data_IF_544543750942
#
_entry.id   IF_544543750942
#
_cell.length_a   1.000
_cell.length_b   1.000
_cell.length_c   1.000
_cell.angle_alpha   90.00
_cell.angle_beta   90.00
_cell.angle_gamma   90.00
#
_symmetry.space_group_name_H-M   'P 1'
#
loop_
_entity.id
_entity.type
_entity.pdbx_description
1 polymer ?
#
# COMPACT_ATOMS: atom_id res chain seq x y z
N UNK A 1 -20.11 16.94 -8.15
CA UNK A 1 -18.71 16.71 -8.13
C UNK A 1 -18.23 17.37 -7.04
N UNK A 2 -17.73 16.50 -6.20
CA UNK A 2 -16.84 17.46 -4.86
C UNK A 2 -15.88 18.46 -5.72
N UNK A 3 -15.21 18.29 -6.69
CA UNK A 3 -14.13 18.71 -7.22
C UNK A 3 -14.88 20.15 -7.79
N UNK A 4 -16.17 20.35 -8.34
CA UNK A 4 -17.03 21.47 -8.83
C UNK A 4 -17.25 22.76 -8.04
N UNK A 5 -17.07 22.14 -6.83
CA UNK A 5 -17.74 23.19 -5.39
C UNK A 5 -16.60 24.13 -4.93
N UNK A 6 -15.29 23.57 -5.11
CA UNK A 6 -14.51 24.34 -4.70
C UNK A 6 -13.74 25.50 -5.48
N UNK A 7 -14.69 26.11 -6.61
CA UNK A 7 -14.55 27.19 -7.32
C UNK A 7 -13.43 27.50 -8.21
N UNK A 8 -12.94 26.48 -8.24
CA UNK A 8 -11.39 26.21 -9.71
C UNK A 8 -10.29 25.77 -8.12
N UNK A 9 -10.29 25.86 -7.20
CA UNK A 9 -9.79 25.27 -5.91
C UNK A 9 -9.99 23.18 -5.67
N UNK A 10 -8.75 22.50 -5.43
CA UNK A 10 -9.57 21.49 -5.13
C UNK A 10 -9.75 21.02 -3.58
N UNK A 11 -9.59 22.00 -2.71
CA UNK A 11 -9.95 22.08 -1.01
C UNK A 11 -10.84 21.16 -0.64
N UNK A 12 -12.13 21.61 -1.34
CA UNK A 12 -13.29 20.27 -0.94
C UNK A 12 -12.94 19.33 -0.97
N UNK A 13 -12.58 18.88 -1.78
CA UNK A 13 -12.08 17.69 -2.29
C UNK A 13 -10.73 16.88 -1.74
N UNK A 14 -9.96 17.48 -1.29
CA UNK A 14 -8.57 17.27 -0.11
C UNK A 14 -9.00 17.33 0.46
N UNK A 15 -9.93 17.56 1.19
CA UNK A 15 -10.53 17.97 3.22
C UNK A 15 -11.44 16.74 2.66
N UNK A 16 -12.58 17.05 2.37
CA UNK A 16 -13.56 16.42 2.77
C UNK A 16 -14.04 14.89 2.24
N UNK A 17 -12.75 14.51 1.08
CA UNK A 17 -12.70 13.15 0.79
C UNK A 17 -11.28 12.46 0.50
N UNK A 18 -10.44 13.40 0.24
CA UNK A 18 -9.00 12.53 -0.32
C UNK A 18 -8.05 12.19 1.02
N UNK A 19 -8.47 13.23 1.98
CA UNK A 19 -7.45 12.84 3.13
C UNK A 19 -7.76 12.10 4.11
N UNK A 20 -9.57 12.28 4.39
CA UNK A 20 -10.30 10.77 4.84
C UNK A 20 -9.90 9.70 4.44
N UNK A 21 -9.93 9.10 2.91
CA UNK A 21 -10.37 8.33 2.55
C UNK A 21 -8.41 7.42 2.28
N UNK A 22 -7.34 8.56 2.08
CA UNK A 22 -6.00 8.13 2.35
C UNK A 22 -5.81 7.82 3.50
N UNK A 23 -6.00 8.43 4.67
CA UNK A 23 -6.04 7.68 5.99
C UNK A 23 -7.12 6.80 6.62
N UNK A 24 -8.04 5.97 6.28
CA UNK A 24 -8.83 5.22 5.84
C UNK A 24 -8.25 4.40 5.10
N UNK A 25 -7.70 4.21 4.62
CA UNK A 25 -6.83 3.29 3.59
C UNK A 25 -5.72 2.55 4.15
N UNK A 26 -4.94 3.81 4.81
CA UNK A 26 -3.83 3.37 5.58
C UNK A 26 -4.07 2.62 6.91
N UNK A 27 -4.89 2.57 7.72
CA UNK A 27 -5.30 1.95 8.63
C UNK A 27 -5.99 0.49 8.07
N UNK A 28 -6.40 0.30 6.87
CA UNK A 28 -7.14 -0.67 6.44
C UNK A 28 -6.06 -1.73 6.21
N UNK A 29 -5.01 -1.02 5.24
CA UNK A 29 -3.35 -1.98 5.16
C UNK A 29 -2.66 -2.07 5.54
N UNK A 30 -2.48 -1.15 6.99
CA UNK A 30 -2.10 -1.34 8.14
C UNK A 30 -2.49 -3.13 8.88
N UNK A 31 -3.57 -3.26 9.17
CA UNK A 31 -4.18 -4.01 9.83
C UNK A 31 -4.42 -5.63 8.64
N UNK A 32 -4.50 -4.81 7.62
CA UNK A 32 -4.18 -6.69 6.58
C UNK A 32 -2.54 -6.77 6.44
N UNK A 33 -1.87 -5.84 6.30
CA UNK A 33 -0.10 -6.36 6.94
C UNK A 33 -0.38 -7.14 7.83
N UNK A 34 -0.56 -6.66 8.85
CA UNK A 34 -0.33 -7.49 10.48
C UNK A 34 -0.95 -9.07 10.07
N UNK A 35 -2.02 -8.91 9.59
CA UNK A 35 -2.57 -10.51 9.30
C UNK A 35 -1.86 -10.95 8.36
N UNK A 36 -1.41 -10.49 7.25
CA UNK A 36 -0.32 -11.42 6.04
C UNK A 36 0.89 -11.92 6.92
N UNK A 37 1.52 -10.98 7.56
CA UNK A 37 2.57 -11.20 8.24
C UNK A 37 2.39 -12.23 9.62
N UNK A 38 1.35 -12.82 10.10
CA UNK A 38 1.15 -13.45 11.20
C UNK A 38 0.90 -14.94 9.75
N UNK A 39 0.03 -14.96 8.98
CA UNK A 39 -0.56 -15.77 8.43
C UNK A 39 0.26 -16.71 7.23
N UNK A 40 1.38 -15.69 6.47
CA UNK A 40 2.36 -16.01 5.63
C UNK A 40 3.76 -16.34 5.92
N UNK A 41 4.64 -16.84 5.05
CA UNK A 41 5.74 -16.93 5.05
C UNK A 41 6.26 -15.37 3.81
N UNK A 42 7.42 -15.52 3.87
CA UNK A 42 8.15 -14.32 3.14
C UNK A 42 7.77 -14.00 1.95
N UNK A 43 7.99 -14.91 1.18
CA UNK A 43 8.19 -15.36 -0.27
C UNK A 43 6.52 -14.97 -0.69
N UNK A 44 5.73 -15.73 -0.33
CA UNK A 44 4.14 -15.84 -0.37
C UNK A 44 3.61 -14.12 -0.28
N UNK A 45 4.15 -13.94 1.36
CA UNK A 45 3.80 -12.36 1.47
C UNK A 45 3.96 -11.10 -0.17
N UNK A 46 5.62 -11.45 0.11
CA UNK A 46 6.08 -10.36 -1.06
C UNK A 46 5.22 -10.49 -2.53
N UNK A 47 4.77 -12.16 -3.29
CA UNK A 47 4.03 -12.01 -4.08
C UNK A 47 2.26 -11.63 -3.78
N UNK A 48 2.00 -11.81 -2.74
CA UNK A 48 0.32 -11.07 -2.18
C UNK A 48 0.10 -9.86 -2.26
N UNK A 49 1.44 -9.18 -1.47
CA UNK A 49 1.92 -7.60 -1.63
C UNK A 49 1.45 -7.01 -3.28
N UNK A 50 2.31 -7.23 -4.20
CA UNK A 50 2.75 -7.05 -5.50
C UNK A 50 1.42 -6.81 -5.96
N UNK A 51 0.87 -8.06 -5.73
CA UNK A 51 -0.71 -8.56 -6.63
C UNK A 51 -1.68 -7.62 -6.07
N UNK A 52 -1.98 -7.19 -4.82
CA UNK A 52 -2.69 -6.48 -4.02
C UNK A 52 -2.80 -5.08 -4.82
N UNK A 53 -1.68 -4.60 -4.83
CA UNK A 53 -0.83 -3.24 -5.39
C UNK A 53 -1.60 -3.30 -6.61
N UNK A 54 -1.38 -3.98 -7.34
CA UNK A 54 -1.68 -4.46 -9.02
C UNK A 54 -3.22 -4.24 -8.82
N UNK A 55 -3.94 -4.29 -8.25
CA UNK A 55 -5.35 -4.51 -7.71
C UNK A 55 -6.00 -3.20 -7.65
N UNK A 56 -5.44 -2.74 -6.75
CA UNK A 56 -5.67 -1.73 -5.44
C UNK A 56 -5.43 -0.13 -6.67
N UNK A 57 -4.59 -0.47 -7.27
CA UNK A 57 -3.62 0.51 -8.69
C UNK A 57 -5.22 0.74 -9.44
N UNK A 58 -5.19 -0.50 -10.33
CA UNK A 58 -6.75 -0.43 -10.94
C UNK A 58 -8.01 -0.18 -10.63
N UNK A 59 -8.49 -0.51 -9.44
CA UNK A 59 -9.34 -0.12 -8.62
C UNK A 59 -9.37 0.98 -8.40
N UNK A 60 -8.66 2.12 -8.52
CA UNK A 60 -7.85 3.31 -8.16
C UNK A 60 -8.69 4.41 -9.60
N UNK A 61 -7.85 3.28 -10.67
CA UNK A 61 -8.02 4.20 -11.67
C UNK A 61 -9.92 4.42 -12.12
N UNK A 62 -10.24 3.38 -11.64
CA UNK A 62 -12.21 3.27 -12.02
C UNK A 62 -12.58 3.90 -11.36
N UNK A 63 -11.97 4.39 -9.99
CA UNK A 63 -13.12 4.74 -9.21
C UNK A 63 -12.37 6.53 -8.60
N UNK A 64 -11.37 6.75 -8.66
CA UNK A 64 -10.99 7.95 -7.85
C UNK A 64 -10.41 8.90 -8.81
N UNK A 65 -10.03 10.29 -8.54
CA UNK A 65 -9.73 11.48 -9.45
C UNK A 65 -8.23 10.98 -9.55
N UNK A 66 -7.66 11.17 -10.82
CA UNK A 66 -6.25 11.03 -11.81
C UNK A 66 -5.21 11.53 -9.81
N UNK A 67 -5.80 12.58 -9.58
CA UNK A 67 -4.97 13.66 -8.51
C UNK A 67 -4.95 12.21 -6.98
N UNK A 68 -5.61 11.49 -6.56
CA UNK A 68 -5.67 10.80 -5.82
C UNK A 68 -4.50 9.22 -6.03
N UNK A 69 -4.59 9.17 -7.32
CA UNK A 69 -3.50 8.18 -7.79
C UNK A 69 -2.39 7.81 -7.59
N UNK A 70 -1.34 9.07 -7.56
CA UNK A 70 -0.28 9.19 -6.49
C UNK A 70 -0.42 8.66 -5.33
N UNK A 71 -1.23 10.03 -4.30
CA UNK A 71 -1.51 9.29 -2.73
C UNK A 71 -1.24 8.00 -2.26
N UNK A 72 -2.40 7.45 -3.33
CA UNK A 72 -3.04 6.24 -2.43
C UNK A 72 -2.19 4.85 -3.01
N UNK A 73 -1.18 4.91 -4.04
CA UNK A 73 -0.60 4.25 -4.51
C UNK A 73 1.29 3.99 -3.27
N UNK A 74 1.06 5.74 -3.13
CA UNK A 74 2.44 5.42 -2.01
C UNK A 74 1.67 5.09 -0.69
N UNK A 75 0.49 5.44 -0.12
CA UNK A 75 -0.20 4.69 1.32
C UNK A 75 -0.51 3.11 1.13
N UNK A 76 -0.22 2.82 -0.52
CA UNK A 76 -0.38 1.27 -0.39
C UNK A 76 1.39 0.67 -0.21
N UNK A 77 1.77 1.69 -0.56
CA UNK A 77 3.42 1.07 -0.98
C UNK A 77 3.87 1.08 0.73
N UNK A 78 3.85 2.24 1.21
CA UNK A 78 4.25 2.57 2.76
C UNK A 78 3.83 1.57 3.12
N UNK A 79 2.54 1.17 3.56
CA UNK A 79 2.09 0.07 4.53
C UNK A 79 2.03 -1.03 4.44
N UNK A 80 2.55 -1.36 3.00
CA UNK A 80 2.64 -3.10 2.75
C UNK A 80 4.13 -3.19 2.89
N UNK A 81 4.75 -2.31 2.08
CA UNK A 81 6.15 -2.65 1.92
C UNK A 81 7.10 -1.92 2.95
N UNK A 82 7.18 -0.60 2.96
CA UNK A 82 7.93 -0.14 3.67
C UNK A 82 7.91 -0.37 5.45
N UNK A 83 7.26 -0.38 5.87
CA UNK A 83 6.61 -0.89 7.53
C UNK A 83 6.35 -2.38 7.64
N UNK A 84 7.14 -3.02 6.56
CA UNK A 84 7.22 -4.50 6.50
C UNK A 84 8.63 -4.92 6.41
N UNK A 85 9.68 -4.32 5.63
CA UNK A 85 10.86 -4.66 5.24
C UNK A 85 11.79 -5.09 6.42
N UNK A 86 12.01 -4.56 7.75
CA UNK A 86 12.64 -4.57 8.78
C UNK A 86 12.09 -6.27 9.19
N UNK A 87 10.51 -6.21 9.57
CA UNK A 87 9.89 -7.46 10.04
C UNK A 87 10.48 -8.73 9.38
N UNK A 88 10.13 -8.48 7.80
CA UNK A 88 10.94 -9.44 6.86
C UNK A 88 12.37 -9.92 6.91
N UNK A 89 13.12 -9.11 6.90
CA UNK A 89 14.57 -9.22 7.30
C UNK A 89 14.73 -9.60 8.80
N UNK A 90 14.31 -9.70 9.53
CA UNK A 90 14.25 -9.88 11.12
C UNK A 90 13.84 -11.39 11.39
N UNK A 91 12.66 -11.62 10.82
CA UNK A 91 11.84 -13.25 10.99
C UNK A 91 13.36 -14.24 10.57
N UNK A 92 13.65 -14.86 11.48
CA UNK A 92 14.20 -15.96 11.81
C UNK A 92 14.19 -17.32 10.46
N UNK A 93 14.38 -17.67 9.42
CA UNK A 93 14.05 -18.50 8.97
C UNK A 93 13.21 -18.14 7.64
N UNK A 94 13.14 -16.62 7.47
CA UNK A 94 12.73 -15.64 6.31
C UNK A 94 14.05 -16.29 5.47
N UNK A 95 14.02 -16.65 4.26
CA UNK A 95 15.23 -17.02 2.90
C UNK A 95 15.51 -15.74 2.39
N UNK A 96 15.35 -14.10 2.86
CA UNK A 96 15.71 -13.22 2.16
C UNK A 96 17.31 -13.65 2.38
N UNK A 97 17.80 -13.71 3.86
CA UNK A 97 19.50 -13.53 3.80
C UNK A 97 19.92 -15.29 3.01
N UNK A 98 18.71 -15.94 2.44
CA UNK A 98 19.62 -17.21 1.78
C UNK A 98 19.22 -16.95 0.08
N UNK A 99 18.26 -15.93 0.31
CA UNK A 99 18.26 -15.21 -1.07
C UNK A 99 18.94 -14.70 -1.55
N UNK A 100 19.15 -13.70 -1.02
CA UNK A 100 20.30 -12.73 -1.21
C UNK A 100 22.14 -13.21 -1.30
N UNK A 101 22.18 -14.64 -0.66
CA UNK A 101 23.67 -15.21 -0.77
C UNK A 101 23.74 -15.60 -2.13
N UNK A 102 22.08 -16.56 -2.46
CA UNK A 102 22.33 -17.24 -3.92
C UNK A 102 22.65 -15.97 -5.33
N UNK A 103 21.97 -14.88 -5.18
CA UNK A 103 22.64 -13.89 -5.95
C UNK A 103 24.10 -13.64 -5.88
N UNK A 104 24.65 -14.03 -5.01
CA UNK A 104 25.85 -13.33 -5.23
C UNK A 104 26.60 -14.24 -4.79
N UNK A 105 27.13 -15.65 -5.37
CA UNK A 105 27.44 -16.65 -5.60
C UNK A 105 27.22 -17.53 -7.42
#
# INVERSE_FOLDING_TARGET
>A
MLESLGQGSRSVYEEDFERPFLADTARFYKARRQNYLQAMDSFAYVAKVKQCIDEESERARQCLNEFTMAPVTRVLEGELIGECMEAILEKEGSGVGHMLKNLMT
#
